data_IF_161034103441
#
_entry.id   IF_161034103441
#
_cell.length_a   1.000
_cell.length_b   1.000
_cell.length_c   1.000
_cell.angle_alpha   90.00
_cell.angle_beta   90.00
_cell.angle_gamma   90.00
#
_symmetry.space_group_name_H-M   'P 1'
#
loop_
_entity.id
_entity.type
_entity.pdbx_description
1 polymer ?
#
# COMPACT_ATOMS: atom_id res chain seq x y z
N UNK A 1 28.15 24.16 35.77
CA UNK A 1 27.64 22.84 36.13
C UNK A 1 26.77 23.37 37.31
N UNK A 2 25.48 22.49 37.41
CA UNK A 2 24.60 22.78 38.53
C UNK A 2 24.34 24.14 38.57
N UNK A 3 23.85 24.66 38.07
CA UNK A 3 23.49 26.02 37.69
C UNK A 3 22.01 26.21 37.40
N UNK A 4 21.21 26.94 38.41
CA UNK A 4 19.99 27.32 38.64
C UNK A 4 19.31 28.39 38.23
N UNK A 5 18.86 28.98 36.59
CA UNK A 5 18.60 30.16 36.26
C UNK A 5 16.88 29.91 36.28
N UNK A 6 16.53 31.24 37.06
CA UNK A 6 14.90 30.90 37.07
C UNK A 6 14.44 31.22 35.43
N UNK A 7 15.07 31.70 34.47
CA UNK A 7 14.05 31.69 33.03
C UNK A 7 14.78 31.23 32.08
N UNK A 8 15.87 31.55 31.33
CA UNK A 8 16.69 30.69 30.54
C UNK A 8 18.15 30.62 30.47
N UNK A 9 18.62 29.47 30.12
CA UNK A 9 20.02 29.38 29.83
C UNK A 9 20.58 29.13 30.92
N UNK A 10 20.57 27.72 31.55
CA UNK A 10 20.48 27.29 32.92
C UNK A 10 22.19 27.38 32.97
N UNK A 11 22.90 26.91 32.03
CA UNK A 11 24.26 27.19 31.65
C UNK A 11 24.72 27.89 30.99
N UNK A 12 23.88 28.68 29.50
CA UNK A 12 24.49 29.81 29.09
C UNK A 12 23.00 30.65 28.16
N UNK A 13 22.98 31.35 28.71
CA UNK A 13 22.30 32.24 28.05
C UNK A 13 23.05 33.59 26.73
N UNK A 14 22.72 33.00 25.48
CA UNK A 14 23.60 33.82 24.53
C UNK A 14 22.41 35.09 23.65
N UNK A 15 22.59 36.22 23.95
CA UNK A 15 21.84 37.09 23.16
C UNK A 15 22.70 37.98 22.06
N UNK A 16 23.05 37.24 21.34
CA UNK A 16 23.97 37.96 19.91
C UNK A 16 23.32 37.85 18.93
N UNK A 17 23.34 38.94 18.25
CA UNK A 17 22.78 39.33 16.90
C UNK A 17 23.71 38.53 15.58
N UNK A 18 25.12 38.22 15.92
CA UNK A 18 26.10 38.09 15.10
C UNK A 18 26.96 36.24 15.64
N UNK A 19 27.51 35.88 14.27
CA UNK A 19 28.23 34.57 14.89
C UNK A 19 28.96 34.34 15.51
N UNK A 20 29.37 35.30 15.99
CA UNK A 20 30.56 35.38 16.74
C UNK A 20 30.81 34.52 17.60
N UNK A 21 30.23 33.61 18.07
CA UNK A 21 29.87 32.74 19.56
C UNK A 21 31.11 31.49 19.23
N UNK A 22 32.19 30.97 19.74
CA UNK A 22 32.76 29.88 19.73
C UNK A 22 32.57 29.19 21.26
N UNK A 23 31.86 27.81 21.50
CA UNK A 23 31.80 27.59 22.83
C UNK A 23 32.54 25.84 22.23
N UNK A 24 34.10 26.02 22.82
CA UNK A 24 35.32 25.31 22.63
C UNK A 24 35.10 24.43 23.93
N UNK A 25 35.65 22.90 23.70
CA UNK A 25 35.90 22.22 24.65
C UNK A 25 35.23 22.72 26.21
N UNK A 26 33.78 23.10 26.04
CA UNK A 26 33.17 23.13 27.25
C UNK A 26 32.27 21.90 27.62
N UNK A 27 31.77 21.53 28.76
CA UNK A 27 30.90 20.96 29.42
C UNK A 27 30.21 21.55 30.30
N UNK A 28 28.70 21.42 29.52
CA UNK A 28 27.46 22.02 30.14
C UNK A 28 26.41 20.90 30.67
N UNK A 29 26.65 20.79 31.76
CA UNK A 29 25.63 19.60 32.58
C UNK A 29 24.85 19.80 33.82
N UNK A 30 23.83 19.08 34.05
CA UNK A 30 23.15 19.39 35.39
C UNK A 30 22.83 20.53 36.02
N UNK A 31 22.48 21.73 34.43
CA UNK A 31 22.09 22.65 34.80
C UNK A 31 20.30 22.89 34.62
N UNK A 32 19.48 23.73 35.25
CA UNK A 32 18.12 23.79 35.00
C UNK A 32 18.18 25.18 34.58
N UNK A 33 17.07 25.49 33.68
CA UNK A 33 16.03 26.86 33.66
C UNK A 33 14.34 26.34 33.21
N UNK A 34 14.13 27.63 33.16
CA UNK A 34 12.44 27.29 32.31
C UNK A 34 12.59 27.14 31.30
N UNK A 35 13.39 27.53 30.42
CA UNK A 35 13.33 27.36 28.92
C UNK A 35 14.89 27.27 28.63
N UNK A 36 15.19 26.34 27.44
CA UNK A 36 17.28 26.09 27.72
C UNK A 36 17.63 25.62 28.94
N UNK A 37 17.41 24.20 29.12
CA UNK A 37 18.17 23.84 30.27
C UNK A 37 19.51 24.04 30.30
N UNK A 38 20.09 24.20 29.38
CA UNK A 38 21.36 23.68 29.42
C UNK A 38 22.16 25.11 28.52
N UNK A 39 21.51 25.46 27.40
CA UNK A 39 21.65 26.65 26.34
C UNK A 39 21.04 26.91 26.36
N UNK A 40 20.81 28.30 26.12
CA UNK A 40 19.38 29.33 25.39
C UNK A 40 19.76 30.11 24.39
N UNK A 41 19.64 30.15 23.04
CA UNK A 41 20.16 31.14 21.83
C UNK A 41 19.35 31.99 21.53
N UNK A 42 19.00 33.04 22.01
CA UNK A 42 18.44 34.14 21.40
C UNK A 42 18.62 34.18 19.74
N UNK A 43 17.37 35.27 19.11
CA UNK A 43 17.23 35.08 17.49
C UNK A 43 17.72 33.61 16.36
N UNK A 44 17.71 34.09 15.38
CA UNK A 44 18.11 33.00 14.24
C UNK A 44 19.69 32.47 14.36
N UNK A 45 19.57 32.02 15.65
CA UNK A 45 21.32 31.15 15.96
C UNK A 45 21.41 30.08 15.99
N UNK A 46 22.03 29.35 15.68
CA UNK A 46 22.03 27.41 15.83
C UNK A 46 23.80 27.40 16.17
N UNK A 47 23.46 26.17 16.81
CA UNK A 47 24.74 25.35 16.97
C UNK A 47 25.20 24.82 15.36
N UNK A 48 26.45 24.65 15.59
CA UNK A 48 27.06 23.93 14.53
C UNK A 48 28.44 23.56 14.74
N UNK A 49 29.28 22.25 13.70
CA UNK A 49 30.57 22.04 14.56
C UNK A 49 31.53 23.21 14.25
N UNK A 50 31.50 24.40 13.91
CA UNK A 50 32.64 25.25 14.04
C UNK A 50 32.44 26.26 15.32
N UNK A 51 31.08 26.25 16.20
CA UNK A 51 31.34 26.96 17.16
C UNK A 51 30.64 26.51 18.22
N UNK A 52 30.42 25.09 18.23
CA UNK A 52 30.00 24.39 19.79
C UNK A 52 31.36 23.02 18.97
N UNK A 53 32.36 23.02 18.86
CA UNK A 53 33.78 22.56 18.60
C UNK A 53 34.13 21.50 20.07
N UNK A 54 34.02 20.22 20.12
CA UNK A 54 34.53 19.38 21.34
C UNK A 54 33.86 19.49 22.39
N UNK A 55 32.51 19.63 22.87
CA UNK A 55 31.84 19.83 23.15
C UNK A 55 31.32 19.23 24.25
N UNK A 56 30.55 19.24 25.57
CA UNK A 56 29.40 18.12 25.76
C UNK A 56 28.29 19.37 26.30
N UNK A 57 27.26 18.22 26.33
CA UNK A 57 26.02 18.74 26.37
C UNK A 57 24.83 17.83 26.87
N UNK A 58 24.77 17.41 28.28
CA UNK A 58 24.12 16.23 28.36
C UNK A 58 23.41 16.95 29.61
N UNK A 59 22.17 16.09 30.47
CA UNK A 59 21.54 15.92 31.19
C UNK A 59 21.44 17.58 32.04
N UNK A 60 21.04 18.05 30.99
CA UNK A 60 20.16 19.87 31.63
C UNK A 60 18.77 19.49 31.77
N UNK A 61 18.02 19.91 32.41
CA UNK A 61 16.72 20.03 32.29
C UNK A 61 15.88 21.41 32.09
N UNK A 62 14.91 21.42 31.55
CA UNK A 62 14.25 23.05 31.23
C UNK A 62 12.98 22.27 31.65
N UNK A 63 11.96 23.42 32.29
CA UNK A 63 10.83 23.23 33.24
C UNK A 63 9.79 23.28 31.94
N UNK A 64 10.14 23.55 30.78
CA UNK A 64 8.88 23.80 30.00
C UNK A 64 9.38 23.02 28.73
N UNK A 65 10.80 23.69 28.33
CA UNK A 65 11.39 22.57 26.57
C UNK A 65 12.68 22.95 26.72
N UNK A 66 13.20 22.47 25.80
CA UNK A 66 14.53 22.48 25.49
C UNK A 66 15.23 22.30 26.46
N UNK A 67 15.49 21.10 27.07
CA UNK A 67 16.60 20.47 28.17
C UNK A 67 17.61 21.03 27.67
N UNK A 68 18.46 20.21 26.74
CA UNK A 68 20.10 20.69 26.73
C UNK A 68 19.73 21.99 25.42
N UNK A 69 19.29 22.22 24.94
CA UNK A 69 19.60 23.91 23.96
C UNK A 69 17.70 23.64 23.71
N UNK A 70 17.72 25.30 23.42
CA UNK A 70 16.56 26.13 23.02
C UNK A 70 17.45 26.82 21.93
N UNK A 71 17.26 26.80 20.77
CA UNK A 71 17.42 27.50 19.12
C UNK A 71 16.24 27.61 18.38
N UNK A 72 16.26 28.27 17.32
CA UNK A 72 15.32 27.73 16.20
C UNK A 72 15.48 26.87 15.49
N UNK A 73 14.58 26.41 15.04
CA UNK A 73 14.88 24.89 14.42
C UNK A 73 15.57 24.80 13.08
N UNK A 74 16.39 24.25 12.58
CA UNK A 74 17.54 24.65 11.51
C UNK A 74 17.07 23.82 10.68
N UNK A 75 16.18 22.16 10.66
CA UNK A 75 16.01 21.63 9.41
C UNK A 75 14.59 20.88 9.77
N UNK A 76 14.02 20.14 9.23
CA UNK A 76 12.77 19.19 8.88
C UNK A 76 13.27 18.33 9.33
N UNK A 77 12.84 16.99 9.82
CA UNK A 77 12.72 15.60 9.51
C UNK A 77 11.30 15.13 9.07
N UNK A 78 11.15 14.18 8.04
CA UNK A 78 9.49 13.51 7.73
C UNK A 78 10.00 11.97 8.50
N UNK A 79 8.95 12.02 9.44
CA UNK A 79 8.40 11.10 10.16
C UNK A 79 7.13 9.78 9.61
N UNK A 80 7.20 9.02 8.92
CA UNK A 80 6.59 7.73 8.64
C UNK A 80 6.21 6.90 9.87
N UNK A 81 5.04 6.31 10.41
CA UNK A 81 4.83 5.45 11.56
C UNK A 81 5.95 5.73 12.63
N UNK A 82 5.85 6.95 13.15
CA UNK A 82 7.08 7.23 14.12
C UNK A 82 8.55 6.77 13.68
N UNK A 83 8.68 6.68 12.63
CA UNK A 83 9.92 6.56 12.18
C UNK A 83 10.48 7.45 11.48
N UNK A 84 11.74 8.18 12.02
CA UNK A 84 12.72 9.05 11.19
C UNK A 84 12.81 8.54 10.25
N UNK A 85 12.77 9.28 8.73
CA UNK A 85 13.30 9.22 7.33
C UNK A 85 14.60 9.95 6.87
N UNK A 86 15.21 9.06 6.38
CA UNK A 86 16.53 9.78 6.22
C UNK A 86 16.36 10.74 4.77
N UNK A 87 17.38 11.80 5.31
CA UNK A 87 17.26 12.94 3.87
C UNK A 87 18.39 13.22 3.31
N UNK A 88 18.59 13.88 2.56
CA UNK A 88 20.34 14.41 1.74
C UNK A 88 19.95 15.49 1.46
N UNK A 89 20.63 16.88 1.91
CA UNK A 89 20.96 18.19 1.60
C UNK A 89 20.89 17.94 -0.31
N UNK A 90 20.26 18.80 -1.35
CA UNK A 90 20.16 19.03 -1.90
C UNK A 90 20.21 20.28 -2.48
N UNK A 91 21.16 20.77 -3.84
CA UNK A 91 21.00 22.33 -4.16
C UNK A 91 19.81 22.28 -5.13
N UNK A 92 18.60 23.04 -4.36
CA UNK A 92 17.77 23.54 -5.85
C UNK A 92 17.15 24.87 -5.66
N UNK A 93 17.11 25.17 -6.82
CA UNK A 93 16.99 26.81 -6.86
C UNK A 93 18.12 28.22 -6.26
N UNK A 94 19.09 27.63 -6.47
CA UNK A 94 20.68 28.20 -5.48
C UNK A 94 20.57 27.96 -4.21
N UNK A 95 19.54 27.33 -3.46
CA UNK A 95 19.52 27.01 -1.95
C UNK A 95 19.63 25.45 -1.80
N UNK A 96 19.87 25.02 -0.14
CA UNK A 96 20.03 23.89 -0.23
C UNK A 96 19.06 23.37 0.34
N UNK A 97 18.76 22.42 0.19
CA UNK A 97 17.31 21.85 0.79
C UNK A 97 17.40 20.27 0.94
N UNK A 98 16.71 19.72 2.14
CA UNK A 98 16.33 18.41 2.62
C UNK A 98 15.33 18.14 1.50
N UNK A 99 16.53 16.65 0.88
CA UNK A 99 15.37 15.96 0.26
C UNK A 99 15.17 14.49 0.81
N UNK A 100 14.11 14.17 0.92
CA UNK A 100 13.71 12.51 1.20
C UNK A 100 14.74 11.53 0.50
N UNK A 101 15.03 10.86 1.08
CA UNK A 101 15.83 9.42 0.95
C UNK A 101 15.78 8.27 1.38
N UNK A 102 14.33 8.10 0.52
CA UNK A 102 14.21 6.57 1.14
C UNK A 102 15.20 5.60 0.81
N UNK A 103 15.57 4.32 1.38
CA UNK A 103 16.08 3.19 1.34
C UNK A 103 15.14 2.26 0.46
N UNK A 104 15.70 1.58 -1.05
CA UNK A 104 14.77 1.02 -1.62
C UNK A 104 13.87 -0.16 -0.55
N UNK A 105 12.36 -0.16 -0.79
CA UNK A 105 11.53 -0.70 0.10
C UNK A 105 10.59 -2.21 -1.13
N UNK A 106 10.15 -2.49 -0.55
CA UNK A 106 9.44 -3.97 -1.00
C UNK A 106 7.60 -3.72 -0.64
N UNK A 107 6.71 -3.30 -1.00
CA UNK A 107 5.59 -3.85 -0.76
C UNK A 107 4.53 -4.49 -1.81
N UNK A 108 3.50 -4.62 -1.44
CA UNK A 108 2.59 -5.57 -2.65
C UNK A 108 1.84 -4.29 -2.82
N UNK A 109 1.55 -4.29 -4.53
CA UNK A 109 0.75 -3.22 -4.73
C UNK A 109 -0.65 -4.37 -5.82
N UNK A 110 -1.52 -4.29 -5.79
CA UNK A 110 -2.64 -5.37 -6.87
C UNK A 110 -2.43 -6.74 -6.75
N UNK A 111 -1.79 -7.42 -5.70
CA UNK A 111 -1.58 -8.56 -5.16
C UNK A 111 0.28 -9.15 -5.86
N UNK A 112 0.69 -7.83 -6.75
CA UNK A 112 2.22 -7.90 -7.13
C UNK A 112 3.35 -7.57 -6.38
N UNK A 113 4.58 -8.12 -6.39
CA UNK A 113 5.67 -7.40 -5.50
C UNK A 113 6.17 -6.52 -6.33
N UNK A 114 6.36 -5.41 -5.64
CA UNK A 114 6.76 -4.00 -6.19
C UNK A 114 8.29 -3.78 -5.22
N UNK A 115 9.16 -2.93 -5.80
CA UNK A 115 10.81 -2.57 -5.18
C UNK A 115 10.83 -1.38 -5.90
N UNK A 116 10.84 -0.13 -4.73
CA UNK A 116 10.45 1.39 -5.27
C UNK A 116 11.61 1.97 -4.39
N UNK A 117 12.00 3.19 -4.47
CA UNK A 117 12.46 4.87 -3.91
C UNK A 117 11.79 5.69 -3.53
N UNK A 118 10.78 5.70 -3.99
CA UNK A 118 9.77 6.75 -4.35
C UNK A 118 8.88 6.58 -3.04
N UNK A 119 8.02 7.31 -2.33
CA UNK A 119 6.97 7.38 -1.78
C UNK A 119 6.25 7.34 -1.98
N UNK A 120 5.28 6.11 -1.73
CA UNK A 120 4.05 5.70 -2.63
C UNK A 120 2.90 6.32 -1.88
N UNK A 121 2.24 6.93 -2.54
CA UNK A 121 0.89 7.86 -2.00
C UNK A 121 -0.08 7.11 -2.85
N UNK A 122 -1.75 7.26 -2.19
CA UNK A 122 -3.12 6.92 -2.99
C UNK A 122 -3.14 8.23 -4.12
N UNK A 123 -3.98 8.04 -4.95
CA UNK A 123 -4.37 8.79 -5.93
C UNK A 123 -6.06 8.88 -5.34
N UNK A 124 -6.37 10.46 -5.15
CA UNK A 124 -7.41 11.08 -4.79
C UNK A 124 -7.65 10.87 -3.87
N UNK A 125 -7.16 10.46 -2.68
CA UNK A 125 -7.65 10.22 -1.45
C UNK A 125 -6.58 10.70 0.12
N UNK A 126 -7.33 10.76 0.93
CA UNK A 126 -6.38 11.28 2.11
C UNK A 126 -5.56 10.31 2.57
N UNK A 127 -4.03 10.46 2.97
CA UNK A 127 -3.29 9.72 3.31
C UNK A 127 -3.53 8.81 4.42
N UNK A 128 -3.63 9.25 5.31
CA UNK A 128 -4.12 8.87 6.69
C UNK A 128 -5.45 7.29 6.81
N UNK A 129 -6.32 7.82 6.12
CA UNK A 129 -7.65 6.93 5.87
C UNK A 129 -7.05 6.22 4.69
N UNK A 130 -5.94 6.12 3.82
CA UNK A 130 -6.29 4.97 2.91
C UNK A 130 -5.60 3.55 3.58
N UNK A 131 -6.26 2.71 3.02
CA UNK A 131 -6.20 1.15 3.54
C UNK A 131 -5.94 0.13 2.01
N UNK A 132 -5.05 -0.51 2.25
CA UNK A 132 -5.08 -1.05 1.31
C UNK A 132 -5.59 -3.00 1.97
N UNK A 133 -5.89 -3.47 0.81
CA UNK A 133 -6.80 -4.88 0.68
C UNK A 133 -5.72 -5.77 1.02
N UNK A 134 -5.37 -6.54 2.17
CA UNK A 134 -4.97 -7.84 2.09
C UNK A 134 -5.79 -9.00 1.59
N UNK A 135 -5.74 -9.47 0.65
CA UNK A 135 -6.34 -10.39 -0.19
C UNK A 135 -6.40 -12.04 0.89
N UNK A 136 -5.11 -12.19 1.42
CA UNK A 136 -5.06 -13.57 2.34
C UNK A 136 -5.81 -13.66 3.46
N UNK A 137 -5.58 -12.37 4.25
CA UNK A 137 -6.47 -11.87 5.63
C UNK A 137 -8.13 -11.89 4.94
N UNK A 138 -8.62 -11.15 3.58
CA UNK A 138 -9.88 -10.69 3.49
C UNK A 138 -10.04 -9.19 3.93
N UNK A 139 -8.71 -8.65 4.42
CA UNK A 139 -9.25 -7.50 5.40
C UNK A 139 -8.31 -6.42 5.01
N UNK A 140 -8.59 -5.23 5.42
CA UNK A 140 -8.09 -3.84 5.08
C UNK A 140 -7.25 -3.77 5.77
N UNK A 141 -6.00 -2.83 5.32
CA UNK A 141 -4.92 -3.20 7.00
C UNK A 141 -4.60 -1.62 6.54
N UNK A 142 -4.83 -0.33 7.44
CA UNK A 142 -4.07 0.99 6.75
C UNK A 142 -2.34 0.65 6.21
N UNK A 143 -2.58 1.96 5.49
CA UNK A 143 -0.94 1.35 4.62
C UNK A 143 -0.12 2.81 5.02
N UNK A 144 -0.74 3.40 5.97
CA UNK A 144 0.54 4.45 6.86
C UNK A 144 -0.57 4.88 8.08
N UNK A 145 0.15 4.67 8.86
CA UNK A 145 -0.91 4.86 10.32
C UNK A 145 -0.29 6.43 10.32
N UNK A 146 0.62 6.75 10.60
CA UNK A 146 1.16 8.37 10.96
C UNK A 146 2.37 8.88 9.91
N UNK A 147 2.00 9.93 9.32
CA UNK A 147 2.63 10.62 8.67
C UNK A 147 2.96 12.36 8.75
N UNK A 148 4.22 12.57 9.42
CA UNK A 148 4.37 13.82 9.98
C UNK A 148 5.53 14.38 9.20
N UNK A 149 5.53 15.43 8.95
CA UNK A 149 6.80 16.65 9.65
C UNK A 149 7.09 17.61 10.65
N UNK A 150 8.10 17.20 11.31
CA UNK A 150 8.77 17.51 12.43
C UNK A 150 10.03 18.36 12.82
N UNK A 151 9.82 19.73 13.29
CA UNK A 151 11.46 20.74 13.66
C UNK A 151 12.35 20.08 14.24
N UNK A 152 13.25 19.80 13.61
CA UNK A 152 14.62 19.64 14.95
C UNK A 152 15.58 20.65 14.89
N UNK A 153 15.99 20.66 15.70
CA UNK A 153 17.59 21.78 16.12
C UNK A 153 18.47 21.13 15.46
N UNK A 154 20.13 21.51 15.56
CA UNK A 154 21.56 21.66 15.48
C UNK A 154 21.94 20.07 15.80
N UNK A 155 20.92 19.33 17.16
CA UNK A 155 21.22 18.23 17.71
C UNK A 155 20.18 16.81 17.47
N UNK A 156 19.66 17.48 15.98
CA UNK A 156 18.70 16.39 16.02
C UNK A 156 17.51 16.50 16.80
N UNK A 157 17.38 17.37 18.18
CA UNK A 157 16.54 17.02 19.11
C UNK A 157 15.16 17.53 18.12
N UNK A 158 13.97 17.10 18.97
CA UNK A 158 12.44 17.27 18.69
C UNK A 158 12.22 18.75 19.05
N UNK A 159 12.04 19.74 18.61
CA UNK A 159 11.56 20.95 18.96
C UNK A 159 9.67 21.30 19.33
N UNK A 160 9.42 21.76 20.05
CA UNK A 160 8.30 21.88 21.02
C UNK A 160 8.08 23.31 21.32
N UNK A 161 6.65 23.70 21.49
CA UNK A 161 6.11 25.04 21.65
C UNK A 161 6.38 25.87 20.64
N UNK A 162 6.03 25.42 19.51
CA UNK A 162 6.62 26.27 17.90
C UNK A 162 5.28 26.57 17.62
N UNK A 163 4.37 27.77 18.25
CA UNK A 163 3.17 28.18 18.36
C UNK A 163 2.56 29.49 17.02
N UNK A 164 1.72 28.60 16.58
CA UNK A 164 1.33 29.48 14.82
C UNK A 164 2.67 29.36 13.75
N UNK A 165 3.48 28.24 14.43
CA UNK A 165 4.26 27.79 12.81
C UNK A 165 3.16 27.04 11.59
N UNK A 166 3.63 27.64 10.30
CA UNK A 166 2.43 27.14 9.58
C UNK A 166 3.40 26.28 8.06
N UNK A 167 3.21 25.30 7.40
CA UNK A 167 3.62 25.24 6.22
C UNK A 167 3.31 24.97 4.98
N UNK A 168 3.74 25.58 3.52
CA UNK A 168 3.23 25.86 2.58
C UNK A 168 3.77 24.48 1.90
N UNK A 169 2.59 23.71 1.44
CA UNK A 169 2.91 22.76 0.66
C UNK A 169 2.36 22.97 -0.91
N UNK A 170 3.25 22.82 -1.55
CA UNK A 170 3.32 22.85 -3.29
C UNK A 170 3.51 21.24 -3.54
N UNK A 171 2.87 21.40 -5.18
CA UNK A 171 3.07 20.10 -5.83
C UNK A 171 3.86 20.09 -7.21
N UNK A 172 4.30 19.38 -7.96
CA UNK A 172 4.19 19.44 -9.51
C UNK A 172 4.57 18.02 -9.89
N UNK A 173 3.79 17.80 -11.43
CA UNK A 173 4.30 16.68 -11.94
C UNK A 173 5.32 16.80 -12.78
N UNK A 174 6.75 15.65 -12.69
CA UNK A 174 7.90 15.68 -13.03
C UNK A 174 7.65 14.87 -14.15
N UNK A 175 7.63 15.09 -15.30
CA UNK A 175 8.07 14.07 -17.06
C UNK A 175 8.89 12.84 -17.23
N UNK A 176 8.63 12.30 -17.54
CA UNK A 176 10.00 11.48 -17.77
C UNK A 176 11.24 11.98 -18.64
N UNK A 177 11.30 13.12 -19.70
CA UNK A 177 12.19 13.97 -20.20
C UNK A 177 12.70 15.61 -19.25
N UNK A 178 12.02 15.37 -18.05
CA UNK A 178 12.37 16.09 -17.03
C UNK A 178 11.20 17.35 -17.19
N UNK A 179 10.43 17.08 -17.97
CA UNK A 179 9.27 18.66 -18.23
C UNK A 179 8.88 18.90 -17.16
N UNK A 180 8.15 20.00 -16.31
CA UNK A 180 7.80 20.72 -15.30
C UNK A 180 5.98 20.98 -15.52
N UNK A 181 5.06 19.83 -15.05
CA UNK A 181 3.66 20.39 -15.33
C UNK A 181 3.37 20.86 -14.10
N UNK A 182 3.45 22.18 -14.10
CA UNK A 182 3.18 22.73 -13.03
C UNK A 182 1.32 23.06 -12.88
N UNK A 183 0.74 22.27 -11.60
CA UNK A 183 -0.21 22.24 -10.74
C UNK A 183 -0.30 22.85 -9.59
N UNK A 184 -0.33 24.00 -9.68
CA UNK A 184 0.04 25.23 -8.24
C UNK A 184 -1.51 25.31 -7.33
N UNK A 185 -1.60 23.57 -6.50
CA UNK A 185 -2.44 24.01 -5.30
C UNK A 185 -1.89 24.02 -4.03
N UNK A 186 -1.95 24.95 -4.02
CA UNK A 186 -1.06 25.00 -2.43
C UNK A 186 -2.10 25.51 -1.12
N UNK A 187 -1.38 23.93 -0.24
CA UNK A 187 -2.08 23.59 1.08
C UNK A 187 -1.21 24.47 2.00
N UNK A 188 -2.15 24.87 3.55
CA UNK A 188 -1.46 25.30 4.52
C UNK A 188 -1.41 24.06 5.96
N UNK A 189 -0.55 23.70 5.97
CA UNK A 189 -0.57 22.43 7.12
C UNK A 189 -0.19 23.47 8.51
N UNK A 190 -1.10 23.19 9.43
CA UNK A 190 -0.76 23.94 10.63
C UNK A 190 0.18 22.95 11.68
N UNK A 191 0.92 23.68 12.89
CA UNK A 191 1.73 23.12 13.67
C UNK A 191 0.36 22.42 14.61
N UNK A 192 0.28 20.93 15.05
CA UNK A 192 0.13 20.26 16.11
C UNK A 192 1.13 20.53 17.45
N UNK A 193 0.57 21.74 18.51
CA UNK A 193 1.35 21.43 19.32
C UNK A 193 0.91 20.68 20.48
N UNK A 194 0.20 19.36 20.71
CA UNK A 194 -0.26 18.21 21.10
C UNK A 194 1.06 17.14 20.71
N UNK A 195 1.33 17.23 19.29
CA UNK A 195 1.87 15.61 18.60
C UNK A 195 3.28 16.71 18.70
N UNK A 196 3.40 17.89 18.81
CA UNK A 196 5.00 18.82 18.14
C UNK A 196 4.91 18.72 16.67
N UNK A 197 3.94 18.71 15.67
CA UNK A 197 4.50 17.71 14.40
C UNK A 197 3.13 18.85 13.82
N UNK A 198 3.65 19.05 11.96
CA UNK A 198 2.40 19.27 11.09
C UNK A 198 1.85 17.72 10.60
N UNK A 199 0.53 17.77 10.61
CA UNK A 199 -0.54 16.54 9.79
C UNK A 199 -0.02 16.09 8.30
N UNK A 200 0.78 15.34 7.71
CA UNK A 200 1.13 15.34 6.65
C UNK A 200 -0.06 14.00 6.32
N UNK A 201 -0.72 13.48 6.98
CA UNK A 201 -1.67 12.79 6.92
C UNK A 201 -2.80 12.79 6.53
N UNK A 202 -3.48 14.34 6.71
CA UNK A 202 -4.71 14.56 6.11
C UNK A 202 -4.27 14.95 4.81
N UNK A 203 -3.66 15.43 4.20
CA UNK A 203 -3.52 15.51 2.71
C UNK A 203 -3.91 14.41 1.60
N UNK A 204 -4.05 14.91 0.08
CA UNK A 204 -4.83 14.03 -0.49
C UNK A 204 -3.72 14.77 -1.95
N UNK A 205 -3.33 13.88 -3.00
CA UNK A 205 -2.74 14.11 -3.81
C UNK A 205 -3.54 13.52 -5.55
N UNK A 206 -3.99 14.18 -6.37
CA UNK A 206 -4.18 14.05 -7.71
C UNK A 206 -3.01 13.31 -8.13
N UNK A 207 -2.71 12.13 -8.81
CA UNK A 207 -2.00 12.34 -9.96
C UNK A 207 -2.37 10.67 -10.34
N UNK A 208 -2.48 10.43 -11.85
CA UNK A 208 -3.03 9.53 -12.50
C UNK A 208 -2.14 8.16 -12.22
N UNK A 209 -2.48 7.00 -11.88
CA UNK A 209 -1.71 6.32 -11.17
C UNK A 209 -1.20 5.15 -12.93
N UNK A 210 -2.35 5.51 -13.93
CA UNK A 210 -1.75 4.70 -14.84
C UNK A 210 -1.24 5.02 -15.98
N UNK A 211 -1.01 6.57 -15.51
CA UNK A 211 -0.33 7.23 -16.92
C UNK A 211 1.04 6.75 -16.67
N UNK A 212 2.12 6.77 -17.93
CA UNK A 212 3.36 6.15 -18.14
C UNK A 212 4.20 7.48 -18.08
N UNK A 213 3.55 8.28 -18.68
CA UNK A 213 4.71 9.51 -19.08
C UNK A 213 5.06 10.43 -17.68
N UNK A 214 5.07 10.07 -16.64
CA UNK A 214 5.10 10.92 -15.42
C UNK A 214 6.74 10.14 -14.90
N UNK A 215 7.23 10.61 -14.40
CA UNK A 215 8.73 10.24 -13.68
C UNK A 215 7.91 10.01 -11.72
N UNK A 216 7.20 11.35 -11.27
CA UNK A 216 7.02 11.27 -9.97
C UNK A 216 6.31 12.26 -9.80
N UNK A 217 5.62 12.97 -8.80
CA UNK A 217 4.81 13.26 -7.93
C UNK A 217 5.96 14.44 -7.16
N UNK A 218 6.60 15.61 -7.91
CA UNK A 218 7.16 16.32 -6.78
C UNK A 218 6.67 17.30 -5.82
N UNK A 219 6.99 16.64 -3.99
CA UNK A 219 6.31 17.77 -3.42
C UNK A 219 7.02 18.78 -2.43
N UNK A 220 6.73 19.93 -2.76
CA UNK A 220 8.35 21.04 -2.14
C UNK A 220 7.47 21.60 -0.48
N UNK A 221 7.85 21.29 0.46
CA UNK A 221 7.21 21.90 2.01
C UNK A 221 8.33 23.07 2.24
N UNK A 222 7.03 23.92 2.21
CA UNK A 222 8.11 25.41 3.15
C UNK A 222 7.33 25.90 4.22
N UNK A 223 8.22 25.73 5.14
CA UNK A 223 7.92 25.78 6.52
C UNK A 223 8.53 26.98 7.12
N UNK A 224 7.34 27.98 7.84
CA UNK A 224 8.01 29.13 8.42
C UNK A 224 7.58 29.58 10.19
N UNK A 225 8.61 29.73 10.99
CA UNK A 225 8.16 30.14 12.42
C UNK A 225 7.88 31.49 12.42
N UNK A 226 7.11 31.93 13.24
CA UNK A 226 6.95 33.41 13.89
C UNK A 226 8.21 34.06 14.13
N UNK A 227 9.63 33.42 15.09
CA UNK A 227 10.35 33.91 15.59
C UNK A 227 11.15 34.28 14.82
N UNK A 228 11.39 33.80 12.98
CA UNK A 228 12.30 33.03 12.76
C UNK A 228 11.85 33.82 11.30
N UNK A 229 12.91 34.79 10.34
CA UNK A 229 12.39 35.50 9.01
C UNK A 229 13.26 34.27 8.40
N UNK A 230 13.47 33.05 8.57
CA UNK A 230 14.52 32.08 7.53
C UNK A 230 13.16 30.91 7.49
N UNK A 231 13.24 30.48 6.18
CA UNK A 231 11.83 29.93 5.94
C UNK A 231 12.77 28.32 5.79
N UNK A 232 12.40 26.89 5.92
CA UNK A 232 12.79 25.70 6.44
C UNK A 232 11.80 25.08 5.03
N UNK A 233 13.43 24.46 4.41
CA UNK A 233 12.65 23.79 3.05
C UNK A 233 12.28 22.10 3.12
N UNK A 234 11.69 21.51 2.45
CA UNK A 234 11.69 19.74 2.57
C UNK A 234 11.53 19.99 0.85
N UNK A 235 12.05 18.96 0.51
CA UNK A 235 11.38 18.35 -1.02
C UNK A 235 11.44 16.74 -0.64
N UNK A 236 10.20 16.06 -1.13
CA UNK A 236 9.74 14.84 -1.45
C UNK A 236 9.02 14.31 -2.87
N UNK A 237 10.09 12.99 -3.18
CA UNK A 237 9.63 12.29 -4.61
C UNK A 237 8.64 11.52 -4.26
N UNK A 238 7.15 11.21 -4.90
CA UNK A 238 6.25 10.56 -4.58
C UNK A 238 5.72 10.23 -5.85
N UNK A 239 5.24 8.74 -5.71
CA UNK A 239 4.16 7.74 -6.90
C UNK A 239 2.93 7.61 -6.22
N UNK A 240 2.20 7.61 -7.20
CA UNK A 240 0.49 6.96 -6.85
C UNK A 240 0.25 5.85 -7.01
N UNK A 241 -0.12 5.00 -5.98
CA UNK A 241 -1.03 3.10 -6.02
C UNK A 241 -2.07 3.83 -6.96
N UNK A 242 -1.88 2.10 -7.61
CA UNK A 242 -3.18 1.94 -8.58
C UNK A 242 -4.18 1.85 -7.69
N UNK A 243 -5.59 1.58 -8.15
CA UNK A 243 -6.81 1.70 -7.31
C UNK A 243 -6.66 0.53 -7.34
N UNK A 244 -6.85 0.27 -5.91
CA UNK A 244 -6.95 -1.18 -4.95
C UNK A 244 -8.30 -1.92 -5.39
N UNK A 245 -9.10 -2.97 -4.78
CA UNK A 245 -10.11 -3.47 -4.45
C UNK A 245 -11.12 -2.52 -3.82
N UNK A 246 -12.51 -2.57 -4.58
CA UNK A 246 -13.35 -1.83 -3.84
C UNK A 246 -13.57 -0.63 -4.47
N UNK A 247 -12.36 0.25 -5.29
CA UNK A 247 -11.94 1.18 -5.53
C UNK A 247 -11.97 1.42 -7.06
N UNK A 248 -12.57 2.08 -7.94
CA UNK A 248 -12.43 2.86 -9.28
C UNK A 248 -11.84 3.76 -9.57
N UNK A 249 -11.03 3.82 -10.89
CA UNK A 249 -10.55 5.17 -11.81
C UNK A 249 -11.96 5.91 -12.18
N UNK A 250 -11.70 7.03 -12.17
CA UNK A 250 -12.28 8.14 -12.50
C UNK A 250 -11.18 9.82 -12.21
N UNK A 251 -11.69 10.47 -13.48
CA UNK A 251 -10.89 11.71 -12.96
C UNK A 251 -9.64 11.94 -12.64
N UNK A 252 -8.60 11.03 -13.59
CA UNK A 252 -7.39 10.53 -13.06
C UNK A 252 -6.64 10.42 -11.47
N UNK A 253 -7.48 10.24 -10.66
CA UNK A 253 -7.47 8.94 -9.39
C UNK A 253 -8.18 8.12 -9.13
N UNK A 254 -8.56 7.59 -8.18
CA UNK A 254 -8.92 6.49 -7.54
C UNK A 254 -9.96 6.59 -6.20
N UNK A 255 -11.51 6.24 -6.28
CA UNK A 255 -11.94 6.42 -5.84
C UNK A 255 -12.89 5.42 -4.93
N UNK A 256 -13.13 5.31 -4.21
CA UNK A 256 -14.09 4.21 -2.95
C UNK A 256 -15.65 4.20 -3.52
N UNK A 257 -16.09 2.80 -3.92
CA UNK A 257 -17.53 2.52 -4.14
C UNK A 257 -18.11 2.10 -2.66
N UNK A 258 -19.14 3.08 -2.86
CA UNK A 258 -19.84 3.28 -1.99
C UNK A 258 -20.61 2.30 -1.46
N UNK A 259 -20.37 0.91 -0.75
CA UNK A 259 -21.23 -0.23 -0.57
C UNK A 259 -22.52 -0.19 -0.08
N UNK A 260 -22.25 1.14 0.91
CA UNK A 260 -24.32 1.28 1.59
C UNK A 260 -24.91 1.93 1.05
N UNK A 261 -24.34 2.39 -0.53
CA UNK A 261 -25.62 2.48 -1.30
C UNK A 261 -25.58 1.70 -2.67
N UNK A 262 -25.18 0.59 -2.56
CA UNK A 262 -25.20 -1.32 -3.39
C UNK A 262 -24.10 -0.84 -4.59
N UNK A 263 -22.61 -0.45 -4.52
CA UNK A 263 -21.90 0.15 -5.01
C UNK A 263 -20.45 -0.96 -4.52
N UNK A 264 -19.97 -1.46 -5.31
CA UNK A 264 -18.63 -2.67 -5.29
C UNK A 264 -17.81 -2.42 -6.48
N UNK A 265 -16.55 -3.07 -5.87
CA UNK A 265 -15.51 -2.99 -7.40
C UNK A 265 -14.91 -4.65 -6.38
N UNK A 266 -15.15 -5.43 -7.29
CA UNK A 266 -14.00 -6.57 -6.86
C UNK A 266 -12.83 -6.73 -8.41
N UNK A 267 -13.00 -6.36 -9.17
CA UNK A 267 -12.02 -6.15 -10.27
C UNK A 267 -10.64 -5.23 -9.99
N UNK A 268 -9.61 -5.05 -10.47
CA UNK A 268 -8.08 -4.34 -10.05
C UNK A 268 -8.85 -3.21 -11.65
N UNK A 269 -7.98 -2.27 -11.52
CA UNK A 269 -8.47 -1.15 -12.78
C UNK A 269 -9.52 -0.85 -12.91
N UNK A 270 -10.66 -1.18 -12.41
CA UNK A 270 -12.02 -0.78 -12.61
C UNK A 270 -12.68 0.74 -12.81
N UNK A 271 -13.26 1.13 -13.88
CA UNK A 271 -13.41 2.30 -14.85
C UNK A 271 -15.10 2.39 -14.10
N UNK A 272 -15.66 2.05 -13.17
CA UNK A 272 -16.97 2.01 -12.38
C UNK A 272 -17.03 1.15 -11.23
N UNK A 273 -17.85 1.39 -10.65
CA UNK A 273 -18.07 0.26 -9.23
C UNK A 273 -19.43 -0.34 -10.22
N UNK A 274 -19.72 -1.91 -9.66
CA UNK A 274 -21.17 -2.63 -9.84
C UNK A 274 -21.97 -2.06 -9.15
N UNK A 275 -23.13 -2.44 -9.64
CA UNK A 275 -24.70 -2.44 -8.61
C UNK A 275 -24.87 -3.72 -8.58
N UNK A 276 -25.01 -3.70 -7.08
CA UNK A 276 -25.75 -4.66 -6.24
C UNK A 276 -26.56 -5.05 -6.80
N UNK A 277 -26.94 -6.66 -6.78
CA UNK A 277 -28.17 -7.32 -7.30
C UNK A 277 -28.31 -8.70 -6.12
N UNK A 278 -29.67 -8.40 -5.78
CA UNK A 278 -30.56 -9.14 -4.62
C UNK A 278 -30.49 -10.10 -5.18
N UNK A 279 -30.90 -9.99 -6.37
CA UNK A 279 -31.23 -11.82 -6.35
C UNK A 279 -29.90 -12.64 -6.71
N UNK A 280 -28.65 -12.34 -6.57
CA UNK A 280 -27.32 -13.17 -6.97
C UNK A 280 -26.98 -12.49 -5.68
N UNK A 281 -26.67 -11.53 -4.77
CA UNK A 281 -25.83 -11.57 -4.04
C UNK A 281 -26.69 -11.65 -2.27
N UNK A 282 -26.45 -12.18 -1.38
CA UNK A 282 -27.06 -11.60 -0.16
C UNK A 282 -26.03 -10.30 0.58
N UNK A 283 -24.99 -9.99 -0.04
CA UNK A 283 -24.47 -8.80 0.37
C UNK A 283 -23.11 -8.52 -0.04
N UNK A 284 -22.95 -7.34 0.14
CA UNK A 284 -21.56 -6.58 -0.66
C UNK A 284 -20.41 -5.97 0.57
N UNK A 285 -19.57 -5.85 0.15
CA UNK A 285 -18.78 -4.52 1.10
C UNK A 285 -17.87 -3.66 -0.41
N UNK A 286 -17.22 -3.06 0.08
CA UNK A 286 -16.79 -2.25 -1.22
C UNK A 286 -15.96 -2.95 -2.38
N UNK A 287 -15.23 -4.08 -1.82
CA UNK A 287 -14.75 -4.84 -2.35
C UNK A 287 -14.45 -6.44 -2.75
N UNK A 288 -15.67 -6.64 -1.96
CA UNK A 288 -16.19 -8.19 -1.85
C UNK A 288 -17.82 -8.79 -2.59
N UNK A 289 -18.02 -9.74 -2.80
CA UNK A 289 -19.63 -9.97 -2.76
C UNK A 289 -19.90 -11.43 -2.15
N UNK A 290 -21.08 -11.32 -1.52
CA UNK A 290 -21.28 -12.63 -0.72
C UNK A 290 -22.30 -13.04 -1.81
N UNK A 291 -22.21 -14.24 -2.53
CA UNK A 291 -23.02 -15.22 -3.18
C UNK A 291 -24.27 -15.79 -2.45
N UNK A 292 -25.20 -15.46 -3.32
CA UNK A 292 -27.05 -16.28 -2.84
C UNK A 292 -25.90 -17.50 -2.91
N UNK A 293 -27.02 -18.54 -2.53
CA UNK A 293 -27.23 -20.32 -2.47
C UNK A 293 -27.33 -20.69 -4.00
N UNK A 294 -26.78 -21.44 -4.74
CA UNK A 294 -27.59 -21.80 -6.51
C UNK A 294 -26.63 -20.47 -7.28
N UNK A 295 -26.08 -19.88 -6.84
CA UNK A 295 -25.08 -19.07 -7.41
C UNK A 295 -23.48 -18.93 -7.61
N UNK A 296 -22.74 -19.43 -8.27
CA UNK A 296 -20.62 -19.23 -8.66
C UNK A 296 -20.14 -18.03 -9.19
N UNK A 297 -19.29 -17.77 -9.16
CA UNK A 297 -18.15 -16.96 -9.57
C UNK A 297 -16.52 -17.72 -9.56
N UNK A 298 -16.12 -16.89 -10.98
CA UNK A 298 -14.71 -17.67 -11.52
C UNK A 298 -13.99 -17.82 -10.54
N UNK A 299 -13.74 -16.53 -9.86
CA UNK A 299 -12.47 -16.53 -9.00
C UNK A 299 -13.08 -15.20 -8.23
N UNK A 300 -12.04 -14.73 -7.05
CA UNK A 300 -12.46 -13.59 -6.06
C UNK A 300 -12.78 -12.12 -7.24
N UNK A 301 -11.54 -12.16 -7.71
CA UNK A 301 -11.38 -11.03 -8.70
C UNK A 301 -12.67 -11.11 -9.93
N UNK A 302 -13.95 -11.43 -10.24
CA UNK A 302 -14.83 -11.76 -10.82
C UNK A 302 -15.78 -11.28 -10.68
N UNK A 303 -15.85 -10.26 -11.10
CA UNK A 303 -17.89 -9.56 -11.01
C UNK A 303 -19.25 -10.47 -11.64
N UNK A 304 -18.52 -11.44 -12.43
CA UNK A 304 -18.77 -12.24 -13.60
C UNK A 304 -19.56 -13.55 -12.48
N UNK A 305 -20.97 -13.16 -12.46
CA UNK A 305 -22.04 -14.27 -11.02
C UNK A 305 -22.76 -14.84 -12.20
N UNK A 306 -23.09 -16.34 -12.10
CA UNK A 306 -23.83 -17.04 -13.10
C UNK A 306 -24.71 -17.89 -11.72
N UNK A 307 -26.27 -18.39 -12.03
CA UNK A 307 -26.40 -19.76 -11.90
C UNK A 307 -25.58 -20.59 -12.33
N UNK A 308 -25.95 -21.74 -11.23
CA UNK A 308 -25.67 -23.21 -11.14
C UNK A 308 -26.39 -23.73 -11.81
N UNK A 309 -25.86 -24.53 -13.24
CA UNK A 309 -26.81 -24.67 -14.14
C UNK A 309 -27.54 -25.69 -13.92
N UNK A 310 -27.33 -26.78 -12.58
CA UNK A 310 -27.56 -28.12 -12.39
C UNK A 310 -28.04 -28.50 -10.89
N UNK A 311 -27.37 -28.42 -10.29
CA UNK A 311 -27.30 -28.28 -8.62
C UNK A 311 -27.39 -27.34 -7.91
N UNK A 312 -28.14 -26.90 -7.26
CA UNK A 312 -27.59 -25.35 -6.51
C UNK A 312 -27.04 -25.75 -5.12
N UNK A 313 -27.54 -27.03 -4.37
CA UNK A 313 -26.40 -27.51 -3.32
C UNK A 313 -25.28 -27.42 -3.50
N UNK A 314 -24.76 -27.42 -4.58
CA UNK A 314 -22.83 -27.24 -4.91
C UNK A 314 -22.63 -25.95 -4.62
N UNK A 315 -23.49 -24.91 -5.16
CA UNK A 315 -22.86 -23.53 -5.09
C UNK A 315 -23.53 -23.02 -3.57
N UNK A 316 -22.87 -23.38 -2.58
CA UNK A 316 -23.21 -23.02 -0.94
C UNK A 316 -22.75 -21.52 -1.07
N UNK A 317 -23.19 -20.45 -2.11
CA UNK A 317 -22.92 -19.34 -1.99
C UNK A 317 -21.50 -18.90 -0.99
N UNK A 318 -21.92 -17.52 -0.54
CA UNK A 318 -21.05 -17.04 0.48
C UNK A 318 -19.43 -16.06 -0.06
N UNK A 319 -18.65 -15.64 0.48
CA UNK A 319 -17.43 -15.04 0.44
C UNK A 319 -16.64 -15.27 -0.45
N UNK A 320 -16.39 -16.26 -0.47
CA UNK A 320 -15.42 -17.34 -1.49
C UNK A 320 -15.75 -18.10 -2.59
N UNK A 321 -14.54 -17.96 -3.75
CA UNK A 321 -14.74 -18.79 -4.59
C UNK A 321 -14.57 -19.95 -4.65
N UNK A 322 -15.07 -20.94 -5.16
CA UNK A 322 -15.13 -22.28 -5.21
C UNK A 322 -13.32 -22.11 -5.46
N UNK A 323 -12.76 -22.27 -4.34
CA UNK A 323 -11.34 -22.28 -5.19
C UNK A 323 -10.89 -23.66 -6.16
N UNK A 324 -10.05 -23.71 -6.78
CA UNK A 324 -9.77 -24.90 -7.76
C UNK A 324 -8.91 -26.29 -7.14
N UNK A 325 -8.37 -25.95 -5.96
CA UNK A 325 -7.49 -27.21 -5.38
C UNK A 325 -8.34 -28.79 -5.39
N UNK A 326 -9.89 -28.66 -5.38
CA UNK A 326 -10.89 -29.61 -5.53
C UNK A 326 -10.96 -29.91 -6.91
N UNK A 327 -10.49 -28.93 -7.98
CA UNK A 327 -10.54 -29.67 -9.15
C UNK A 327 -9.18 -30.22 -9.75
N UNK A 328 -8.00 -29.39 -9.44
CA UNK A 328 -6.80 -30.49 -9.24
C UNK A 328 -6.85 -31.84 -9.15
N UNK A 329 -7.00 -31.78 -8.05
CA UNK A 329 -6.83 -33.45 -7.11
C UNK A 329 -8.15 -34.20 -7.91
N UNK A 330 -9.27 -34.21 -8.35
CA UNK A 330 -10.18 -34.55 -8.47
C UNK A 330 -9.23 -34.85 -10.24
N UNK A 331 -8.93 -34.12 -11.05
CA UNK A 331 -7.95 -34.45 -12.11
C UNK A 331 -7.07 -35.97 -11.82
N UNK A 332 -5.89 -35.69 -11.08
CA UNK A 332 -5.36 -36.33 -10.42
C UNK A 332 -5.75 -37.97 -10.57
N UNK A 333 -7.13 -38.13 -9.61
CA UNK A 333 -7.47 -39.25 -9.61
C UNK A 333 -8.20 -39.65 -10.56
N UNK A 334 -8.64 -38.86 -11.41
CA UNK A 334 -9.13 -39.09 -13.06
C UNK A 334 -8.40 -39.88 -13.87
N UNK A 335 -7.09 -39.49 -13.89
CA UNK A 335 -6.02 -39.73 -14.78
C UNK A 335 -5.16 -41.26 -14.02
N UNK A 336 -4.95 -41.12 -12.77
CA UNK A 336 -5.00 -42.30 -12.29
C UNK A 336 -5.25 -43.43 -12.68
N UNK A 337 -6.63 -43.71 -12.04
CA UNK A 337 -8.01 -44.37 -12.17
C UNK A 337 -7.94 -44.94 -13.99
N UNK A 338 -7.84 -43.85 -14.56
CA UNK A 338 -7.83 -44.38 -16.57
C UNK A 338 -6.53 -44.89 -16.54
N UNK A 339 -5.59 -44.61 -15.83
CA UNK A 339 -4.27 -45.13 -16.20
C UNK A 339 -4.23 -46.52 -16.02
N UNK A 340 -4.95 -46.83 -14.83
CA UNK A 340 -4.98 -48.18 -14.32
C UNK A 340 -5.79 -48.90 -15.26
N UNK A 341 -6.59 -48.80 -15.61
CA UNK A 341 -7.82 -48.96 -16.40
C UNK A 341 -7.47 -49.32 -17.96
N UNK A 342 -7.10 -48.76 -18.89
CA UNK A 342 -6.28 -48.68 -19.83
C UNK A 342 -5.32 -49.77 -20.19
N UNK A 343 -4.36 -49.51 -18.82
CA UNK A 343 -3.23 -51.25 -18.75
C UNK A 343 -3.55 -52.30 -18.36
N UNK A 344 -5.13 -52.50 -17.85
CA UNK A 344 -5.66 -53.42 -17.41
C UNK A 344 -6.83 -54.04 -18.45
N UNK A 345 -7.04 -53.06 -19.78
CA UNK A 345 -7.51 -53.78 -20.74
C UNK A 345 -6.73 -54.17 -22.07
N UNK A 346 -5.19 -53.98 -22.02
CA UNK A 346 -4.56 -54.27 -22.74
C UNK A 346 -3.84 -53.08 -23.68
N UNK A 347 -4.43 -52.02 -24.11
CA UNK A 347 -4.68 -50.91 -24.70
C UNK A 347 -2.98 -50.14 -24.44
N UNK A 348 -2.00 -50.52 -25.06
CA UNK A 348 -0.79 -49.55 -25.02
C UNK A 348 -0.60 -48.51 -25.94
N UNK A 349 -1.11 -47.50 -24.91
CA UNK A 349 -0.95 -46.23 -25.32
C UNK A 349 0.83 -45.77 -25.99
N UNK A 350 1.13 -45.97 -26.95
CA UNK A 350 2.65 -45.07 -27.13
C UNK A 350 2.99 -43.36 -26.80
N UNK A 351 3.41 -43.83 -25.54
CA UNK A 351 3.53 -42.20 -24.80
C UNK A 351 5.04 -42.10 -25.41
N UNK A 352 5.19 -40.77 -26.29
CA UNK A 352 6.41 -39.86 -26.07
C UNK A 352 6.61 -38.91 -24.89
N UNK A 353 7.14 -39.66 -23.91
CA UNK A 353 7.64 -39.05 -22.13
C UNK A 353 8.96 -38.42 -22.58
N UNK A 354 9.13 -37.29 -22.75
CA UNK A 354 10.18 -36.55 -22.13
C UNK A 354 10.82 -36.50 -20.98
N UNK A 355 12.15 -36.56 -20.61
CA UNK A 355 12.25 -36.65 -18.88
C UNK A 355 12.07 -35.38 -18.33
N UNK A 356 10.94 -35.43 -17.42
CA UNK A 356 10.64 -34.65 -16.33
C UNK A 356 9.46 -35.39 -15.43
N UNK A 357 8.27 -36.25 -16.14
CA UNK A 357 7.45 -36.76 -15.32
C UNK A 357 6.27 -35.58 -15.21
N UNK A 358 6.45 -34.80 -15.87
CA UNK A 358 4.61 -33.63 -16.33
C UNK A 358 4.55 -33.91 -17.40
N UNK A 359 3.00 -34.14 -17.34
CA UNK A 359 2.04 -34.28 -18.51
C UNK A 359 1.43 -33.21 -18.58
N UNK A 360 1.64 -31.87 -19.38
CA UNK A 360 0.84 -31.06 -18.97
C UNK A 360 -0.38 -31.04 -20.57
N UNK A 361 -1.71 -31.23 -19.83
CA UNK A 361 -2.96 -30.62 -20.80
C UNK A 361 -3.34 -29.38 -20.93
N UNK A 362 -3.19 -28.25 -22.00
CA UNK A 362 -3.41 -26.91 -21.80
C UNK A 362 -5.37 -27.17 -22.68
N UNK A 363 -5.98 -27.20 -21.02
CA UNK A 363 -7.43 -26.83 -21.25
C UNK A 363 -7.17 -25.36 -22.01
N UNK A 364 -7.32 -24.80 -23.23
CA UNK A 364 -7.49 -23.42 -23.32
C UNK A 364 -9.07 -23.06 -22.33
N UNK A 365 -8.91 -22.12 -21.99
CA UNK A 365 -9.88 -21.19 -21.84
C UNK A 365 -11.52 -21.31 -22.33
N UNK A 366 -12.43 -22.40 -21.96
CA UNK A 366 -13.94 -22.55 -21.66
C UNK A 366 -14.44 -22.24 -20.23
N UNK A 367 -14.64 -21.00 -19.37
CA UNK A 367 -15.41 -21.10 -18.29
C UNK A 367 -16.54 -21.89 -18.36
N UNK A 368 -17.04 -22.21 -19.35
CA UNK A 368 -18.55 -23.30 -19.43
C UNK A 368 -17.39 -25.08 -19.33
N UNK A 369 -16.29 -24.94 -19.51
CA UNK A 369 -15.58 -26.93 -19.31
C UNK A 369 -15.81 -27.05 -18.07
N UNK A 370 -14.82 -26.17 -17.14
CA UNK A 370 -14.63 -26.15 -16.06
C UNK A 370 -15.44 -26.63 -14.43
N UNK A 371 -16.52 -26.18 -14.74
CA UNK A 371 -18.02 -26.27 -13.46
C UNK A 371 -18.91 -27.28 -14.56
N UNK A 372 -18.38 -27.63 -15.64
CA UNK A 372 -19.10 -28.66 -16.26
C UNK A 372 -18.51 -29.90 -15.83
N UNK A 373 -17.09 -30.01 -15.97
CA UNK A 373 -16.07 -31.37 -15.56
C UNK A 373 -16.48 -31.24 -14.14
N UNK A 374 -16.44 -30.66 -13.50
CA UNK A 374 -16.55 -30.49 -12.26
C UNK A 374 -17.89 -31.32 -11.65
N UNK A 375 -19.03 -30.54 -11.62
CA UNK A 375 -20.46 -31.12 -11.75
C UNK A 375 -20.78 -32.62 -12.37
N UNK A 376 -20.18 -32.83 -13.34
CA UNK A 376 -20.22 -34.52 -14.02
C UNK A 376 -19.51 -35.36 -12.90
N UNK A 377 -18.57 -35.21 -12.53
CA UNK A 377 -17.37 -35.49 -11.09
C UNK A 377 -18.54 -35.76 -10.61
N UNK A 378 -19.01 -34.94 -9.72
CA UNK A 378 -19.44 -35.41 -8.40
C UNK A 378 -21.07 -36.24 -9.01
N UNK A 379 -21.51 -35.52 -9.49
CA UNK A 379 -22.69 -36.67 -10.36
C UNK A 379 -22.26 -38.13 -10.27
N UNK A 380 -21.05 -38.38 -10.77
CA UNK A 380 -21.15 -39.85 -10.64
C UNK A 380 -20.32 -39.98 -9.69
N UNK A 381 -19.57 -39.64 -8.73
CA UNK A 381 -19.38 -39.53 -7.22
C UNK A 381 -20.38 -40.06 -6.70
N UNK A 382 -21.58 -39.48 -6.57
CA UNK A 382 -22.73 -39.63 -6.03
C UNK A 382 -23.80 -41.12 -6.77
N UNK A 383 -23.79 -41.43 -7.70
CA UNK A 383 -23.82 -42.17 -8.83
C UNK A 383 -23.10 -43.78 -7.74
N UNK A 384 -22.18 -43.44 -7.76
CA UNK A 384 -20.95 -44.62 -7.37
C UNK A 384 -21.53 -44.90 -5.59
N UNK A 385 -22.56 -44.62 -5.12
CA UNK A 385 -23.23 -44.94 -4.19
C UNK A 385 -24.09 -46.43 -4.03
N UNK A 386 -24.88 -46.39 -5.52
CA UNK A 386 -26.12 -47.06 -5.84
C UNK A 386 -25.60 -48.31 -6.53
N UNK A 387 -24.57 -48.21 -7.19
CA UNK A 387 -24.29 -49.49 -8.72
C UNK A 387 -22.91 -50.81 -7.84
N UNK A 388 -23.70 -51.64 -7.62
CA UNK A 388 -22.87 -53.35 -7.38
C UNK A 388 -22.15 -53.27 -8.73
N UNK A 389 -22.14 -52.65 -9.84
CA UNK A 389 -21.49 -53.48 -10.90
C UNK A 389 -20.70 -51.93 -11.65
N UNK A 390 -19.02 -52.16 -11.12
CA UNK A 390 -18.34 -50.87 -11.44
C UNK A 390 -17.85 -51.43 -12.71
N UNK A 391 -17.86 -52.94 -13.37
CA UNK A 391 -17.80 -52.46 -14.96
C UNK A 391 -18.40 -52.34 -15.81
N UNK A 392 -19.99 -52.46 -15.78
CA UNK A 392 -20.54 -51.35 -16.72
C UNK A 392 -20.94 -50.07 -16.97
N UNK A 393 -20.63 -49.58 -15.47
CA UNK A 393 -20.73 -48.01 -14.97
C UNK A 393 -19.33 -47.61 -16.16
N UNK A 394 -17.92 -48.27 -15.79
CA UNK A 394 -16.72 -47.55 -16.66
C UNK A 394 -17.46 -47.88 -17.99
N UNK A 395 -17.58 -48.39 -18.71
CA UNK A 395 -18.18 -48.81 -20.06
C UNK A 395 -18.92 -47.78 -20.39
N UNK A 396 -19.80 -47.00 -19.72
CA UNK A 396 -20.62 -46.54 -20.04
C UNK A 396 -20.33 -44.56 -20.27
N UNK A 397 -19.08 -44.84 -19.05
CA UNK A 397 -18.98 -43.89 -18.77
C UNK A 397 -17.56 -43.03 -19.99
N UNK A 398 -16.87 -44.39 -20.64
CA UNK A 398 -15.77 -44.06 -21.51
C UNK A 398 -16.05 -43.99 -22.78
N UNK A 399 -17.81 -44.89 -22.91
CA UNK A 399 -18.55 -44.56 -24.13
C UNK A 399 -19.35 -43.23 -23.74
N UNK A 400 -19.66 -42.61 -23.16
CA UNK A 400 -19.70 -40.98 -22.90
C UNK A 400 -19.18 -40.24 -23.26
N UNK A 401 -17.86 -40.07 -22.89
CA UNK A 401 -16.19 -39.48 -22.43
C UNK A 401 -16.72 -39.48 -24.70
N UNK A 402 -15.78 -40.63 -25.38
CA UNK A 402 -16.17 -40.96 -26.70
C UNK A 402 -16.78 -39.90 -27.49
N UNK A 403 -18.29 -40.21 -27.03
CA UNK A 403 -19.14 -39.55 -27.79
C UNK A 403 -19.06 -38.30 -27.61
N UNK A 404 -19.21 -37.42 -26.48
CA UNK A 404 -18.82 -35.92 -26.60
C UNK A 404 -17.68 -35.53 -27.01
N UNK A 405 -16.42 -36.12 -27.18
CA UNK A 405 -15.35 -35.68 -28.47
C UNK A 405 -15.59 -36.19 -29.70
N UNK A 406 -16.60 -37.11 -29.80
CA UNK A 406 -16.94 -37.25 -31.42
C UNK A 406 -17.52 -35.99 -31.85
N UNK A 407 -18.63 -35.72 -30.74
CA UNK A 407 -20.00 -34.78 -31.11
C UNK A 407 -18.90 -32.92 -31.15
N UNK A 408 -18.11 -32.86 -30.44
CA UNK A 408 -17.20 -32.09 -30.53
C UNK A 408 -16.49 -31.80 -32.13
N UNK A 409 -16.01 -33.12 -32.38
CA UNK A 409 -15.27 -32.74 -33.81
C UNK A 409 -16.05 -32.69 -34.75
N UNK A 410 -17.64 -32.93 -34.49
CA UNK A 410 -18.94 -32.92 -35.72
C UNK A 410 -18.88 -31.16 -35.46
N UNK A 411 -19.36 -30.23 -34.69
CA UNK A 411 -19.65 -29.39 -34.57
C UNK A 411 -18.58 -28.57 -34.73
N UNK A 412 -17.30 -28.51 -35.14
CA UNK A 412 -15.83 -27.66 -35.19
C UNK A 412 -15.75 -27.71 -37.15
N UNK A 413 -16.67 -28.48 -37.82
CA UNK A 413 -16.78 -28.45 -39.32
C UNK A 413 -17.82 -27.68 -39.97
N UNK A 414 -17.62 -25.54 -39.37
CA UNK A 414 -18.23 -24.74 -39.89
C UNK A 414 -18.01 -23.40 -39.21
N UNK A 415 -17.57 -22.62 -39.73
CA UNK A 415 -16.45 -21.56 -39.20
C UNK A 415 -15.46 -21.84 -38.01
#
# INVERSE_FOLDING_TARGET
MNNKAKSFGGGLHIQLQSSGININKAIIIRNTARIGGGIYLDADFNLNNNNFFESLLWFNTAEEYGNNIKEIPNHLTFVINQKENPSKPVLFNNEWINKLDLKRYRMTEQGNQISTKDLLIPSNQVLKNFKIFDIHSSNFKPFIEDISLVFKNSRNEKMDNLFNSSCEVKRKIIEKDQQEQVEEVNQILFFNNEKNSFDFGSLSFSLDPYQQNYSHLQIEISCQIKESTQKLKYILNAKTLKCQLGEFYVDNGCQICQSKRGYYSVTYNATKCSIFNKDKYSDITSNMIQLLPGFWRPNNFSDLVEPCFKNPLFCNGGWQAIQEPYAKNVIYIILGVMEIILKTNGINIVQNVNFNGEIYYHFQQAVFGRQYLYQCHQEVSLDLTHYINHQQLLKNLVKYYLNQIKIKRASNQKC
#
